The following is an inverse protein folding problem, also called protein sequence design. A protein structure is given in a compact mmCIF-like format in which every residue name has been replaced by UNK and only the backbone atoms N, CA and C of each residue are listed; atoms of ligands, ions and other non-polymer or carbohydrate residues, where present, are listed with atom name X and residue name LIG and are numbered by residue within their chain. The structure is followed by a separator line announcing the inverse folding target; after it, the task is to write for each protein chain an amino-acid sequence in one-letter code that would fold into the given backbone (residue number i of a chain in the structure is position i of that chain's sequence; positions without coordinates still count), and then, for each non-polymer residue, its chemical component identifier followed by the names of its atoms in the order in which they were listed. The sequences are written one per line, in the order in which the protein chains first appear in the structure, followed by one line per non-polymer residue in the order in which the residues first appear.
data_IF_578391965631
#
_entry.id   IF_578391965631
#
_cell.length_a   1.000
_cell.length_b   1.000
_cell.length_c   1.000
_cell.angle_alpha   90.00
_cell.angle_beta   90.00
_cell.angle_gamma   90.00
#
_symmetry.space_group_name_H-M   'P 1'
#
loop_
_entity.id
_entity.type
_entity.pdbx_description
1 polymer ?
#
# COMPACT_ATOMS: atom_id res chain seq x y z
N UNK A 1 -7.14 35.78 17.85
CA UNK A 1 -7.22 35.29 16.23
C UNK A 1 -7.48 33.73 16.38
N UNK A 2 -9.56 33.68 15.77
CA UNK A 2 -10.15 32.38 15.70
C UNK A 2 -9.82 31.61 14.42
N UNK A 3 -8.93 31.14 14.53
CA UNK A 3 -9.10 29.68 13.37
C UNK A 3 -10.40 29.53 13.22
N UNK A 4 -10.78 29.41 11.63
CA UNK A 4 -12.13 29.06 11.54
C UNK A 4 -12.42 27.60 11.96
N UNK A 5 -13.72 27.34 11.67
CA UNK A 5 -14.35 25.35 11.86
C UNK A 5 -13.29 25.40 10.73
N UNK A 6 -13.34 25.50 9.82
CA UNK A 6 -12.56 24.64 8.53
C UNK A 6 -11.33 24.27 8.64
N UNK A 7 -10.37 25.20 9.19
CA UNK A 7 -8.89 25.55 9.25
C UNK A 7 -8.64 24.08 10.34
N UNK A 8 -9.56 24.26 11.15
CA UNK A 8 -9.84 23.05 12.89
C UNK A 8 -9.93 21.61 11.86
N UNK A 9 -10.65 21.71 11.04
CA UNK A 9 -11.13 20.44 10.46
C UNK A 9 -10.04 19.80 9.52
N UNK A 10 -9.34 21.05 8.30
CA UNK A 10 -8.08 20.36 7.73
C UNK A 10 -6.79 20.34 8.68
N UNK A 11 -6.63 20.73 9.88
CA UNK A 11 -6.11 20.53 10.09
C UNK A 11 -5.77 19.04 11.50
N UNK A 12 -7.07 18.87 11.30
CA UNK A 12 -7.38 17.06 12.37
C UNK A 12 -7.34 16.16 11.36
N UNK A 13 -7.26 16.42 9.93
CA UNK A 13 -7.06 15.34 8.77
C UNK A 13 -5.82 15.30 8.72
N UNK A 14 -5.23 16.19 8.57
CA UNK A 14 -3.58 16.80 8.08
C UNK A 14 -2.70 15.93 9.30
N UNK A 15 -3.04 15.65 10.62
CA UNK A 15 -2.74 15.20 11.94
C UNK A 15 -2.67 13.77 11.96
N UNK A 16 -3.73 13.66 11.43
CA UNK A 16 -4.48 11.98 11.25
C UNK A 16 -3.10 11.18 10.19
N UNK A 17 -3.42 11.91 8.99
CA UNK A 17 -2.57 11.42 7.77
C UNK A 17 -1.02 11.30 8.20
N UNK A 18 -0.17 12.28 8.63
CA UNK A 18 0.51 11.99 9.38
C UNK A 18 1.27 11.04 10.62
N UNK A 19 0.08 10.60 11.39
CA UNK A 19 -0.13 9.37 12.38
C UNK A 19 -0.14 7.96 11.12
N UNK A 20 -0.85 8.21 10.55
CA UNK A 20 -1.09 7.37 9.01
C UNK A 20 0.20 6.82 8.37
N UNK A 21 0.90 7.57 7.85
CA UNK A 21 2.41 8.01 7.62
C UNK A 21 3.42 7.30 8.36
N UNK A 22 3.47 7.76 9.50
CA UNK A 22 4.31 6.95 10.68
C UNK A 22 3.78 5.31 10.68
N UNK A 23 2.66 5.10 10.71
CA UNK A 23 2.40 3.88 10.82
C UNK A 23 3.07 2.80 9.87
N UNK A 24 2.51 3.38 8.62
CA UNK A 24 3.09 3.27 7.70
C UNK A 24 4.73 2.75 7.60
N UNK A 25 5.84 3.62 7.62
CA UNK A 25 6.82 3.69 7.92
C UNK A 25 7.30 2.15 8.76
N UNK A 26 6.78 2.55 9.95
CA UNK A 26 6.75 1.14 10.85
C UNK A 26 6.55 -0.25 10.33
N UNK A 27 5.08 0.00 10.01
CA UNK A 27 4.61 -1.40 9.02
C UNK A 27 5.79 -1.84 8.08
N UNK A 28 6.61 -1.14 6.76
CA UNK A 28 7.37 -1.54 5.99
C UNK A 28 8.94 -1.57 6.37
N UNK A 29 9.03 -1.17 7.99
CA UNK A 29 10.24 -1.80 8.68
C UNK A 29 9.95 -3.31 9.03
N UNK A 30 9.12 -3.48 9.44
CA UNK A 30 8.39 -5.06 9.96
C UNK A 30 8.46 -5.58 9.14
N UNK A 31 8.05 -5.54 7.77
CA UNK A 31 7.86 -6.38 6.76
C UNK A 31 8.93 -6.35 6.15
N UNK A 32 10.07 -5.51 6.06
CA UNK A 32 11.52 -5.82 5.85
C UNK A 32 12.35 -6.92 6.60
N UNK A 33 11.95 -6.81 7.78
CA UNK A 33 12.12 -7.54 9.06
C UNK A 33 12.16 -8.97 8.82
N UNK A 34 10.89 -9.14 8.54
CA UNK A 34 10.15 -10.41 8.01
C UNK A 34 10.71 -11.19 6.92
N UNK A 35 10.42 -10.38 6.04
CA UNK A 35 11.43 -11.01 4.49
C UNK A 35 13.00 -10.80 4.70
N UNK A 36 13.56 -10.64 5.76
CA UNK A 36 15.01 -11.28 5.80
C UNK A 36 14.83 -12.76 6.01
N UNK A 37 13.95 -13.59 7.08
CA UNK A 37 14.05 -14.55 7.50
C UNK A 37 12.71 -15.69 6.71
N UNK A 38 11.60 -14.88 6.46
CA UNK A 38 10.48 -15.72 6.14
C UNK A 38 10.74 -15.66 4.54
N UNK A 39 9.79 -17.08 3.45
CA UNK A 39 9.56 -16.85 2.34
C UNK A 39 8.41 -15.57 2.06
N UNK A 40 8.84 -14.94 0.72
CA UNK A 40 7.75 -13.68 0.40
C UNK A 40 6.40 -14.57 0.46
N UNK A 41 6.21 -15.79 0.33
CA UNK A 41 4.07 -15.95 0.44
C UNK A 41 3.92 -16.41 1.64
N UNK A 42 4.65 -15.99 2.52
CA UNK A 42 4.45 -16.26 4.32
C UNK A 42 4.34 -14.75 4.67
N UNK A 43 5.47 -14.12 3.92
CA UNK A 43 4.92 -12.56 4.94
C UNK A 43 3.73 -11.63 3.93
N UNK A 44 3.52 -11.97 2.87
CA UNK A 44 2.24 -11.70 2.03
C UNK A 44 0.82 -12.54 2.76
N UNK A 45 1.07 -13.46 3.45
CA UNK A 45 -0.28 -14.27 4.42
C UNK A 45 -0.09 -13.52 5.67
N UNK A 46 1.25 -13.31 5.98
CA UNK A 46 0.70 -12.77 7.53
C UNK A 46 0.13 -11.57 7.80
N UNK A 47 0.68 -10.78 6.83
CA UNK A 47 0.31 -9.37 6.27
C UNK A 47 -1.38 -9.33 6.11
N UNK A 48 -1.59 -10.18 4.54
CA UNK A 48 -2.92 -10.12 4.69
C UNK A 48 -3.80 -11.11 5.74
N UNK A 49 -3.59 -11.84 6.35
CA UNK A 49 -4.46 -12.17 7.47
C UNK A 49 -4.83 -11.08 8.45
N UNK A 50 -3.32 -10.92 9.02
CA UNK A 50 -3.41 -9.99 9.75
C UNK A 50 -4.42 -8.67 10.22
N UNK A 51 -4.50 -8.29 8.58
CA UNK A 51 -5.22 -7.16 8.02
C UNK A 51 -7.12 -7.75 8.26
N UNK A 52 -7.01 -9.06 7.77
CA UNK A 52 -8.57 -9.76 7.86
C UNK A 52 -8.87 -9.29 8.85
N UNK A 53 -8.59 -10.12 9.88
CA UNK A 53 -8.64 -10.47 11.25
C UNK A 53 -9.38 -8.99 11.86
N UNK A 54 -8.57 -8.05 12.00
CA UNK A 54 -8.68 -6.62 12.36
C UNK A 54 -9.65 -5.91 11.43
N UNK A 55 -9.86 -5.88 10.26
CA UNK A 55 -11.11 -5.72 9.23
C UNK A 55 -12.51 -6.16 9.42
N UNK A 56 -12.11 -7.39 10.04
CA UNK A 56 -13.57 -8.47 10.32
C UNK A 56 -13.91 -7.86 11.42
N UNK A 57 -13.03 -7.76 12.39
CA UNK A 57 -13.53 -6.75 14.09
C UNK A 57 -14.06 -5.79 13.88
N UNK A 58 -13.14 -4.63 13.18
CA UNK A 58 -13.91 -3.48 13.00
C UNK A 58 -15.63 -3.54 12.30
N UNK A 59 -15.34 -4.05 11.27
CA UNK A 59 -16.69 -4.09 10.44
C UNK A 59 -18.20 -5.25 11.49
N UNK A 60 -17.55 -5.83 12.21
CA UNK A 60 -18.24 -6.27 13.45
C UNK A 60 -18.93 -5.13 14.37
N UNK A 61 -17.88 -4.54 14.76
CA UNK A 61 -18.04 -2.53 15.65
C UNK A 61 -18.92 -1.88 15.15
N UNK A 62 -18.75 -1.55 13.44
CA UNK A 62 -19.32 -0.65 13.03
C UNK A 62 -20.79 -0.73 12.47
N UNK A 63 -20.92 -1.94 11.95
CA UNK A 63 -22.14 -2.77 11.61
C UNK A 63 -22.36 -2.50 10.51
N UNK A 64 -20.78 -2.59 8.91
CA UNK A 64 -20.86 -2.41 8.08
C UNK A 64 -21.10 -3.60 7.78
N UNK A 65 -21.36 -3.50 6.30
CA UNK A 65 -21.33 -5.03 5.81
C UNK A 65 -20.46 -5.24 4.38
N UNK A 66 -19.47 -6.27 4.69
CA UNK A 66 -18.16 -6.91 4.16
C UNK A 66 -18.68 -7.46 2.83
N UNK A 67 -19.92 -8.03 2.84
CA UNK A 67 -20.42 -8.57 1.61
C UNK A 67 -21.50 -8.32 0.68
N UNK A 68 -20.74 -7.08 0.16
CA UNK A 68 -21.44 -6.08 -0.82
C UNK A 68 -21.76 -6.91 -2.11
N UNK A 69 -23.18 -7.07 -2.31
CA UNK A 69 -23.79 -7.54 -3.72
C UNK A 69 -22.85 -7.18 -4.86
N UNK A 70 -21.91 -6.08 -4.59
CA UNK A 70 -21.43 -5.84 -6.01
C UNK A 70 -20.19 -6.16 -6.21
N UNK A 71 -19.60 -7.08 -5.48
CA UNK A 71 -18.06 -7.85 -5.06
C UNK A 71 -17.73 -8.33 -6.80
N UNK A 72 -18.36 -8.32 -7.60
CA UNK A 72 -18.25 -9.30 -8.97
C UNK A 72 -18.20 -8.12 -10.08
N UNK A 73 -18.71 -6.85 -9.82
CA UNK A 73 -17.95 -5.75 -10.74
C UNK A 73 -16.95 -5.59 -11.06
N UNK A 74 -16.50 -5.34 -12.72
CA UNK A 74 -15.48 -5.51 -12.88
C UNK A 74 -14.11 -4.89 -12.58
N UNK A 75 -14.72 -3.47 -11.87
CA UNK A 75 -13.72 -2.49 -11.41
C UNK A 75 -13.18 -2.61 -10.33
N UNK A 76 -13.96 -3.71 -8.97
CA UNK A 76 -13.63 -4.40 -8.36
C UNK A 76 -12.43 -5.18 -8.17
N UNK A 77 -12.87 -6.08 -9.19
CA UNK A 77 -11.98 -7.27 -9.55
C UNK A 77 -10.66 -7.07 -9.87
N UNK A 78 -10.56 -5.87 -10.75
CA UNK A 78 -9.11 -5.60 -11.47
C UNK A 78 -8.82 -4.12 -10.36
N UNK A 79 -9.56 -3.80 -8.99
CA UNK A 79 -9.01 -3.54 -8.32
C UNK A 79 -7.82 -4.63 -7.49
N UNK A 80 -8.65 -5.56 -7.45
CA UNK A 80 -8.09 -6.55 -6.33
C UNK A 80 -6.60 -7.74 -6.77
N UNK A 81 -6.88 -7.62 -8.25
CA UNK A 81 -5.78 -7.67 -9.10
C UNK A 81 -4.92 -7.28 -8.85
N UNK A 82 -4.87 -5.15 -9.13
CA UNK A 82 -3.99 -4.85 -8.98
C UNK A 82 -3.13 -4.62 -7.45
N UNK A 83 -4.10 -5.10 -7.05
CA UNK A 83 -3.60 -4.86 -5.06
C UNK A 83 -2.59 -6.41 -5.29
N UNK A 84 -2.90 -7.43 -5.25
CA UNK A 84 -2.32 -8.34 -5.38
C UNK A 84 -1.31 -8.43 -6.25
N UNK A 85 -0.88 -8.10 -7.60
CA UNK A 85 0.42 -7.63 -8.30
C UNK A 85 1.43 -6.59 -7.58
N UNK A 86 0.48 -5.35 -7.27
CA UNK A 86 1.37 -4.58 -6.64
C UNK A 86 2.03 -5.24 -5.49
N UNK A 87 1.45 -5.66 -4.45
CA UNK A 87 1.93 -6.76 -3.24
C UNK A 87 2.72 -7.63 -3.14
N UNK A 88 3.05 -7.83 -4.40
CA UNK A 88 3.84 -9.35 -4.61
C UNK A 88 5.33 -8.27 -5.35
N UNK A 89 5.21 -7.68 -6.05
CA UNK A 89 6.06 -6.45 -6.73
C UNK A 89 7.14 -5.76 -5.22
N UNK A 90 5.95 -5.40 -4.47
CA UNK A 90 6.40 -4.42 -3.70
C UNK A 90 7.19 -5.32 -2.55
N UNK A 91 6.90 -6.87 -2.32
CA UNK A 91 7.14 -7.25 -1.25
C UNK A 91 8.94 -8.34 -1.86
N UNK A 92 8.90 -8.43 -3.40
CA UNK A 92 9.87 -8.52 -4.20
C UNK A 92 10.92 -7.76 -3.82
N UNK A 93 10.59 -6.12 -4.22
CA UNK A 93 11.67 -5.22 -3.97
C UNK A 93 12.07 -5.12 -2.21
N UNK A 94 11.39 -4.97 -1.60
CA UNK A 94 11.23 -5.64 0.04
C UNK A 94 13.09 -6.37 0.53
N UNK A 95 12.60 -7.62 -0.66
CA UNK A 95 13.52 -8.46 0.06
C UNK A 95 15.16 -8.47 -0.74
N UNK A 96 14.98 -7.83 -2.23
CA UNK A 96 15.86 -7.50 -2.82
C UNK A 96 16.47 -6.13 -2.97
N UNK A 97 16.19 -5.30 -2.90
CA UNK A 97 16.86 -3.86 -2.69
C UNK A 97 16.21 -3.22 -1.22
N UNK A 98 17.09 -1.93 -0.85
CA UNK A 98 16.95 -1.25 0.15
C UNK A 98 15.93 -0.53 0.85
N UNK A 99 15.84 -0.68 1.51
CA UNK A 99 14.50 0.07 2.17
C UNK A 99 14.71 1.45 1.43
N UNK A 100 15.48 2.06 1.96
CA UNK A 100 15.76 3.39 0.85
C UNK A 100 15.45 3.49 -0.59
N UNK A 101 16.01 2.97 -0.98
CA UNK A 101 15.56 2.58 -2.50
C UNK A 101 14.21 2.70 -2.39
N UNK A 102 13.73 1.38 -2.12
CA UNK A 102 12.18 1.04 -2.18
C UNK A 102 11.27 2.17 -1.98
N UNK A 103 11.79 2.67 -0.60
CA UNK A 103 10.94 4.39 -0.35
C UNK A 103 10.71 5.39 -1.11
N UNK A 104 11.93 5.47 -1.89
CA UNK A 104 12.48 6.44 -2.79
C UNK A 104 11.73 6.53 -4.21
N UNK A 105 11.85 5.11 -4.74
CA UNK A 105 10.88 4.70 -5.71
C UNK A 105 9.10 4.92 -5.90
N UNK A 106 8.77 4.47 -4.83
CA UNK A 106 7.43 4.59 -4.17
C UNK A 106 6.88 6.52 -4.70
N UNK A 107 8.46 7.25 -4.22
CA UNK A 107 7.49 8.78 -4.61
C UNK A 107 7.18 8.87 -5.74
N UNK A 108 7.11 8.01 -6.83
CA UNK A 108 6.94 7.91 -7.83
C UNK A 108 4.93 8.05 -8.34
N UNK A 109 4.91 7.16 -7.16
CA UNK A 109 2.78 6.76 -7.34
C UNK A 109 1.88 8.61 -6.86
N UNK A 110 2.51 9.24 -6.40
CA UNK A 110 1.74 10.72 -6.30
C UNK A 110 1.41 11.18 -7.73
N UNK A 111 2.86 11.22 -8.25
CA UNK A 111 3.02 11.39 -9.73
C UNK A 111 2.49 10.73 -10.99
N UNK A 112 2.58 9.90 -10.39
CA UNK A 112 1.55 8.70 -11.84
C UNK A 112 -0.43 8.45 -11.25
N UNK A 113 -0.51 9.21 -10.10
CA UNK A 113 -2.04 9.44 -9.02
C UNK A 113 -2.21 10.74 -9.87
N UNK A 114 -1.44 11.95 -9.96
CA UNK A 114 -1.73 13.03 -10.91
C UNK A 114 -2.19 13.02 -12.42
N UNK A 115 -1.57 12.37 -12.93
CA UNK A 115 -1.27 12.16 -14.18
C UNK A 115 -2.59 11.45 -14.20
N UNK A 116 -2.93 10.43 -13.53
CA UNK A 116 -3.93 9.63 -13.56
C UNK A 116 -5.08 10.34 -13.31
N UNK A 117 -5.64 10.89 -12.30
CA UNK A 117 -6.33 11.81 -12.28
C UNK A 117 -6.68 12.71 -13.19
N UNK A 118 -5.73 13.23 -14.16
CA UNK A 118 -6.00 14.59 -15.16
C UNK A 118 -6.36 13.52 -16.24
N UNK A 119 -6.01 12.51 -16.62
CA UNK A 119 -6.58 11.65 -17.78
C UNK A 119 -7.92 11.00 -17.72
N UNK A 120 -8.22 10.22 -16.84
CA UNK A 120 -9.18 9.42 -16.35
C UNK A 120 -10.19 10.33 -15.70
N UNK A 121 -9.73 11.17 -14.78
CA UNK A 121 -10.96 12.33 -14.36
C UNK A 121 -11.27 13.67 -14.74
N UNK A 122 -10.64 13.82 -15.30
CA UNK A 122 -9.96 15.04 -16.07
C UNK A 122 -9.88 16.05 -15.11
N UNK A 123 -9.21 16.10 -14.30
CA UNK A 123 -8.86 17.02 -12.88
C UNK A 123 -8.00 17.97 -13.30
N UNK A 124 -8.21 19.39 -12.79
CA UNK A 124 -7.38 20.42 -13.77
C UNK A 124 -6.24 20.36 -12.73
N UNK A 125 -5.06 20.19 -12.97
CA UNK A 125 -3.69 20.19 -12.50
C UNK A 125 -3.39 21.06 -12.64
N UNK A 126 -2.67 22.21 -11.29
CA UNK A 126 -2.26 23.21 -11.48
C UNK A 126 -0.56 23.06 -11.73
N UNK A 127 -0.27 24.42 -12.37
CA UNK A 127 1.60 24.96 -12.39
C UNK A 127 2.19 24.40 -11.24
N UNK A 128 1.58 24.82 -10.58
CA UNK A 128 2.09 24.50 -8.87
C UNK A 128 2.09 22.91 -8.74
N UNK A 129 1.36 22.27 -8.91
CA UNK A 129 1.47 20.85 -8.66
C UNK A 129 2.49 20.21 -9.52
N UNK A 130 2.31 20.70 -10.73
CA UNK A 130 3.37 20.34 -11.66
C UNK A 130 4.72 20.48 -11.33
N UNK A 131 5.25 21.54 -10.80
CA UNK A 131 6.17 22.01 -10.30
C UNK A 131 7.35 21.04 -9.06
N UNK A 132 5.71 21.23 -7.64
CA UNK A 132 5.86 20.41 -6.73
C UNK A 132 6.24 18.34 -7.01
N UNK A 133 5.34 18.32 -7.86
CA UNK A 133 5.55 16.67 -8.86
C UNK A 133 7.08 16.42 -9.26
N UNK A 134 7.68 17.54 -10.31
CA UNK A 134 9.28 17.15 -10.67
C UNK A 134 10.28 17.28 -9.40
N UNK A 135 10.28 18.27 -8.61
CA UNK A 135 10.48 18.45 -7.77
C UNK A 135 10.62 17.26 -6.69
N UNK A 136 9.76 16.46 -6.45
CA UNK A 136 9.75 15.34 -5.94
C UNK A 136 10.30 14.12 -6.78
N UNK A 137 10.26 13.83 -8.14
CA UNK A 137 10.66 13.05 -8.98
C UNK A 137 12.13 13.37 -8.91
N UNK A 138 12.97 14.51 -8.45
CA UNK A 138 14.22 15.11 -8.95
C UNK A 138 14.76 14.02 -7.43
N UNK A 139 14.34 14.74 -6.30
CA UNK A 139 14.44 14.48 -5.41
C UNK A 139 14.90 12.41 -5.29
N UNK A 140 13.69 12.42 -5.67
CA UNK A 140 13.83 10.32 -5.32
C UNK A 140 14.93 10.13 -6.32
N UNK A 141 14.78 10.69 -7.60
CA UNK A 141 15.89 10.30 -8.66
C UNK A 141 17.93 10.27 -8.17
N UNK A 142 17.90 11.63 -7.08
CA UNK A 142 19.08 12.02 -6.60
C UNK A 142 19.45 10.50 -5.27
N UNK A 143 18.53 9.73 -4.70
CA UNK A 143 18.58 8.98 -3.78
C UNK A 143 18.56 7.46 -4.36
N UNK A 144 18.12 7.54 -5.92
CA UNK A 144 18.16 6.24 -6.43
C UNK A 144 19.52 6.03 -7.31
N UNK A 145 20.07 6.84 -7.92
CA UNK A 145 20.96 6.72 -8.46
C UNK A 145 21.33 6.35 -9.25
N UNK A 146 20.22 6.28 -10.64
CA UNK A 146 20.43 5.87 -11.75
C UNK A 146 21.39 5.49 -12.65
N UNK A 147 21.82 4.45 -12.90
CA UNK A 147 23.16 4.00 -13.98
C UNK A 147 24.46 3.99 -13.24
N UNK A 148 24.69 4.42 -11.90
CA UNK A 148 25.80 4.45 -10.70
C UNK A 148 25.93 2.95 -10.58
N UNK A 149 27.04 2.12 -9.59
CA UNK A 149 26.99 0.57 -9.28
C UNK A 149 26.42 0.49 -8.21
N UNK A 150 25.82 1.12 -7.68
CA UNK A 150 24.54 1.09 -6.51
C UNK A 150 23.32 0.85 -7.09
N UNK A 151 23.19 0.59 -8.23
CA UNK A 151 21.96 0.53 -9.21
C UNK A 151 21.10 -0.79 -9.19
N UNK A 152 20.63 -1.36 -8.30
CA UNK A 152 20.27 -2.72 -8.45
C UNK A 152 19.21 -2.60 -9.74
N UNK A 153 19.50 -3.68 -11.06
CA UNK A 153 17.70 -3.57 -11.81
C UNK A 153 16.63 -4.20 -11.19
N UNK A 154 16.97 -5.14 -10.17
CA UNK A 154 15.69 -5.49 -9.67
C UNK A 154 14.84 -4.24 -9.09
N UNK A 155 15.01 -3.07 -8.97
CA UNK A 155 14.43 -2.04 -8.40
C UNK A 155 13.42 -1.53 -9.72
N UNK A 156 13.39 -1.63 -10.64
CA UNK A 156 12.63 -2.20 -11.75
C UNK A 156 11.48 -2.79 -11.52
N UNK A 157 10.82 -3.91 -10.78
CA UNK A 157 10.26 -4.79 -9.66
C UNK A 157 9.52 -3.51 -8.55
N UNK A 158 10.25 -2.50 -8.67
CA UNK A 158 9.32 -1.42 -7.46
C UNK A 158 8.46 -0.43 -8.47
N UNK A 159 9.22 -0.05 -9.80
CA UNK A 159 8.27 0.55 -10.55
C UNK A 159 7.14 -0.24 -10.99
N UNK A 160 7.10 -1.37 -10.83
CA UNK A 160 5.70 -2.09 -11.93
C UNK A 160 5.10 -2.10 -10.72
N UNK A 161 6.06 -2.63 -9.58
CA UNK A 161 4.64 -2.28 -8.12
C UNK A 161 4.20 -0.81 -7.95
N UNK A 162 4.56 -0.23 -8.76
CA UNK A 162 4.39 1.16 -7.94
C UNK A 162 2.91 1.57 -9.15
N UNK A 163 3.33 1.32 -10.22
CA UNK A 163 2.30 1.18 -11.27
C UNK A 163 0.65 0.98 -11.02
N UNK A 164 0.86 -0.53 -10.38
CA UNK A 164 -0.01 -1.27 -10.31
C UNK A 164 -1.16 -0.94 -8.74
N UNK A 165 0.08 -0.43 -7.94
CA UNK A 165 -0.49 0.81 -7.01
C UNK A 165 -0.99 1.48 -7.10
N UNK A 166 -1.08 2.38 -8.36
CA UNK A 166 -1.62 3.94 -8.44
C UNK A 166 -2.79 3.67 -9.11
N UNK A 167 -2.29 2.28 -10.31
CA UNK A 167 -3.98 1.79 -10.84
C UNK A 167 -5.23 1.21 -10.13
N UNK A 168 -4.98 0.75 -8.25
CA UNK A 168 -5.46 0.06 -7.41
C UNK A 168 -5.68 1.34 -7.08
N UNK A 169 -5.68 2.53 -6.94
CA UNK A 169 -6.09 4.00 -5.91
C UNK A 169 -6.71 4.59 -6.41
N UNK A 170 -6.27 4.90 -8.07
CA UNK A 170 -7.46 5.38 -9.12
C UNK A 170 -8.84 4.70 -8.98
N UNK A 171 -8.58 3.00 -8.84
CA UNK A 171 -9.97 2.45 -9.00
C UNK A 171 -10.50 2.36 -7.94
N UNK A 172 -10.13 2.52 -6.71
CA UNK A 172 -10.70 3.18 -5.61
C UNK A 172 -11.11 4.30 -5.38
N UNK A 173 -10.44 5.60 -5.84
CA UNK A 173 -11.27 6.26 -5.82
C UNK A 173 -12.53 6.64 -6.93
N UNK A 174 -12.34 5.96 -8.01
CA UNK A 174 -13.39 5.62 -8.50
C UNK A 174 -14.91 4.83 -8.64
N UNK A 175 -14.42 4.65 -7.54
CA UNK A 175 -15.16 3.47 -6.59
C UNK A 175 -16.14 4.10 -5.00
N UNK A 176 -15.02 5.54 -4.78
CA UNK A 176 -15.32 5.18 -3.27
C UNK A 176 -16.84 5.68 -2.67
N UNK A 177 -17.82 6.17 -4.02
CA UNK A 177 -19.50 6.71 -3.42
C UNK A 177 -20.13 5.64 -3.75
N UNK A 178 -19.31 4.37 -4.05
CA UNK A 178 -20.64 3.14 -4.09
C UNK A 178 -20.37 2.10 -2.92
N UNK A 179 -18.56 2.49 -2.21
CA UNK A 179 -18.48 0.51 -1.54
C UNK A 179 -18.02 1.47 -0.17
N UNK A 180 -18.31 0.87 0.69
CA UNK A 180 -17.73 0.78 1.90
C UNK A 180 -16.42 0.92 2.16
N UNK A 181 -15.76 2.02 2.77
CA UNK A 181 -14.30 1.78 2.88
C UNK A 181 -13.67 0.42 3.89
N UNK A 182 -14.57 0.08 4.81
CA UNK A 182 -13.98 -1.05 5.69
C UNK A 182 -13.84 -2.44 4.32
N UNK A 183 -14.93 -2.36 3.66
CA UNK A 183 -15.28 -3.63 2.87
C UNK A 183 -14.46 -3.72 1.73
N UNK A 184 -14.00 -2.35 1.03
CA UNK A 184 -12.97 -2.30 0.02
C UNK A 184 -11.59 -2.51 0.81
N UNK A 185 -11.19 -2.25 1.85
CA UNK A 185 -9.86 -2.41 2.84
C UNK A 185 -9.52 -3.95 3.02
N UNK A 186 -10.99 -4.78 3.72
CA UNK A 186 -11.34 -5.81 3.98
C UNK A 186 -10.50 -6.70 2.28
N UNK A 187 -11.51 -6.56 1.55
CA UNK A 187 -10.65 -7.52 0.31
C UNK A 187 -9.67 -7.32 -0.18
N UNK A 188 -8.88 -5.87 0.10
CA UNK A 188 -7.91 -5.24 -0.62
C UNK A 188 -6.53 -6.74 0.48
N UNK A 189 -6.77 -6.79 1.60
CA UNK A 189 -6.45 -7.62 2.96
C UNK A 189 -6.21 -9.42 2.06
N UNK A 190 -7.60 -9.32 1.61
CA UNK A 190 -7.72 -10.80 1.33
C UNK A 190 -7.15 -11.15 -0.15
N UNK A 191 -6.72 -10.11 -0.95
CA UNK A 191 -6.00 -10.35 -2.00
C UNK A 191 -4.61 -10.70 -1.78
N UNK A 192 -4.28 -10.15 -0.62
CA UNK A 192 -3.04 -9.49 -0.22
C UNK A 192 -3.02 -11.44 0.32
N UNK A 193 -3.40 -11.94 0.99
CA UNK A 193 -3.80 -13.13 1.41
C UNK A 193 -3.47 -13.98 0.35
N UNK A 194 -4.35 -14.26 -0.96
CA UNK A 194 -4.32 -15.25 -2.11
C UNK A 194 -3.65 -14.75 -2.77
N UNK A 195 -2.46 -13.83 -2.74
CA UNK A 195 -1.03 -13.27 -3.39
C UNK A 195 0.05 -14.13 -2.87
N UNK A 196 -0.14 -14.35 -1.53
CA UNK A 196 0.40 -14.67 -0.55
C UNK A 196 0.72 -16.65 -0.68
N UNK A 197 -0.90 -17.27 -1.04
CA UNK A 197 -1.12 -18.27 -1.39
C UNK A 197 -0.68 -18.69 -2.59
N UNK A 198 -0.87 -18.00 -3.66
CA UNK A 198 -0.33 -18.32 -4.99
C UNK A 198 0.85 -18.42 -5.43
N UNK A 199 1.92 -17.15 -4.27
CA UNK A 199 3.11 -17.60 -4.08
C UNK A 199 3.84 -18.34 -3.69
N UNK A 200 3.37 -19.19 -2.63
CA UNK A 200 3.87 -20.78 -2.46
C UNK A 200 4.41 -21.63 -3.24
N UNK A 201 3.92 -21.90 -4.61
CA UNK A 201 4.74 -22.81 -5.09
C UNK A 201 6.31 -21.93 -5.95
N UNK A 202 6.25 -20.95 -5.99
CA UNK A 202 7.43 -19.93 -6.70
C UNK A 202 8.17 -19.83 -5.28
N UNK A 203 8.14 -19.42 -3.99
CA UNK A 203 8.99 -19.22 -3.16
C UNK A 203 9.27 -20.06 -2.16
N UNK A 204 8.83 -21.12 -1.95
CA UNK A 204 9.66 -21.82 -1.00
C UNK A 204 8.59 -22.41 0.34
N UNK A 205 8.47 -23.49 0.79
CA UNK A 205 8.09 -23.96 1.77
C UNK A 205 7.32 -23.22 2.91
N UNK A 206 6.53 -23.22 4.23
CA UNK A 206 6.74 -22.44 5.08
C UNK A 206 7.70 -22.92 5.98
N UNK A 207 7.85 -21.44 6.45
CA UNK A 207 9.12 -21.77 7.48
C UNK A 207 8.31 -21.43 8.85
N UNK A 208 9.18 -22.72 10.20
CA UNK A 208 8.62 -21.84 11.33
C UNK A 208 8.56 -20.42 11.83
N UNK A 209 7.68 -19.99 12.48
CA UNK A 209 7.95 -18.92 13.38
C UNK A 209 8.74 -18.84 14.34
N UNK A 210 9.30 -17.95 14.33
CA UNK A 210 10.31 -17.94 15.57
C UNK A 210 9.51 -16.87 16.62
N UNK A 211 9.70 -16.79 17.78
CA UNK A 211 8.86 -16.18 19.21
C UNK A 211 9.01 -14.39 18.79
N UNK A 212 10.11 -14.02 17.92
CA UNK A 212 10.27 -12.61 17.53
C UNK A 212 9.45 -12.45 16.13
N UNK A 213 9.27 -13.26 15.51
CA UNK A 213 8.40 -13.31 14.40
C UNK A 213 7.14 -13.13 14.58
N UNK A 214 6.57 -13.94 15.61
CA UNK A 214 4.90 -13.70 16.04
C UNK A 214 4.57 -12.07 16.83
N UNK A 215 5.59 -12.04 17.54
CA UNK A 215 5.46 -10.05 17.87
C UNK A 215 5.80 -9.87 17.12
N UNK A 216 6.29 -9.50 16.02
CA UNK A 216 6.58 -8.30 15.18
C UNK A 216 5.18 -9.01 14.25
N UNK A 217 4.29 -9.98 13.79
CA UNK A 217 2.80 -10.41 13.54
C UNK A 217 2.33 -9.45 14.42
N UNK A 218 2.10 -9.67 15.54
CA UNK A 218 1.48 -9.06 16.71
C UNK A 218 1.08 -7.67 16.20
N UNK A 219 2.58 -6.51 16.44
CA UNK A 219 2.90 -5.46 16.02
C UNK A 219 1.79 -5.36 14.51
N UNK A 220 2.03 -5.84 13.79
CA UNK A 220 1.46 -5.63 12.74
C UNK A 220 -0.33 -5.50 12.68
N UNK A 221 -0.76 -7.05 12.92
CA UNK A 221 -2.51 -6.68 13.69
C UNK A 221 -2.86 -5.22 14.43
N UNK A 222 -1.86 -4.75 15.03
CA UNK A 222 -2.05 -3.36 16.19
C UNK A 222 -2.45 -2.17 14.82
N UNK A 223 -0.97 -2.24 13.48
CA UNK A 223 -0.91 -1.35 12.85
C UNK A 223 -2.03 -1.07 12.03
N UNK A 224 -2.79 -2.16 11.55
CA UNK A 224 -3.64 -2.29 10.19
C UNK A 224 -4.71 -1.02 10.45
N UNK A 225 -5.10 -0.67 11.72
CA UNK A 225 -6.54 -0.18 11.90
C UNK A 225 -6.33 1.57 11.78
N UNK A 226 -4.97 1.84 11.03
CA UNK A 226 -4.67 3.10 10.59
C UNK A 226 -4.97 3.71 9.18
N UNK A 227 -4.94 2.06 8.69
CA UNK A 227 -5.24 2.31 7.22
C UNK A 227 -6.65 2.82 6.49
N UNK A 228 -7.64 3.10 7.89
CA UNK A 228 -9.15 3.18 7.73
C UNK A 228 -9.47 4.45 8.19
#
# INVERSE_FOLDING_TARGET
MRISHEEQSNFRYVFFMVIAMIAFAIEDAIIKQLAFKLPISQVLMSVGLSGLLVLYGLSIVKNEDIAHRRLFDIKFLLRMLCELVSSVFFVITMVYVSLTASSALLQIVPIMMTIGGFLLFKEPVNLKQWILILVGLFGSLLVIQPGTDMFNPLSLFALAGAFFLTLRDLLTFSMSENYEPVAIAFWGFASLTLGGVISLPFFGPFCEFSAVDVFFWGLLVFLVPQRI
#
